data_IF_094422984947
#
_entry.id   IF_094422984947
#
_cell.length_a   1.000
_cell.length_b   1.000
_cell.length_c   1.000
_cell.angle_alpha   90.00
_cell.angle_beta   90.00
_cell.angle_gamma   90.00
#
_symmetry.space_group_name_H-M   'P 1'
#
loop_
_entity.id
_entity.type
_entity.pdbx_description
1 polymer ?
#
# COMPACT_ATOMS: atom_id res chain seq x y z
N UNK A 1 -7.54 1.06 -43.60
CA UNK A 1 -7.77 1.75 -42.29
C UNK A 1 -6.79 1.38 -41.28
N UNK A 2 -6.18 1.87 -40.21
CA UNK A 2 -5.07 1.32 -39.36
C UNK A 2 -5.96 1.36 -38.03
N UNK A 3 -5.52 0.02 -37.23
CA UNK A 3 -5.48 -0.49 -36.50
C UNK A 3 -6.43 -0.64 -35.28
N UNK A 4 -7.31 -1.53 -35.10
CA UNK A 4 -7.73 -1.83 -33.85
C UNK A 4 -6.83 -2.10 -32.63
N UNK A 5 -5.92 -0.64 -32.19
CA UNK A 5 -5.60 -0.67 -31.23
C UNK A 5 -5.86 -1.30 -29.75
N UNK A 6 -5.04 -2.70 -29.57
CA UNK A 6 -5.14 -3.01 -28.48
C UNK A 6 -5.31 -2.15 -27.17
N UNK A 7 -6.32 -2.13 -26.51
CA UNK A 7 -6.35 -1.59 -25.01
C UNK A 7 -5.48 -2.47 -24.30
N UNK A 8 -4.43 -2.05 -23.57
CA UNK A 8 -4.13 -2.53 -22.66
C UNK A 8 -4.67 -3.22 -21.81
N UNK A 9 -4.43 -4.64 -20.69
CA UNK A 9 -5.35 -5.10 -19.92
C UNK A 9 -5.75 -4.27 -19.09
N UNK A 10 -7.02 -3.58 -18.96
CA UNK A 10 -7.61 -3.23 -17.85
C UNK A 10 -7.34 -3.76 -16.10
N UNK A 11 -6.58 -4.18 -15.48
CA UNK A 11 -6.74 -5.19 -14.30
C UNK A 11 -7.95 -4.57 -13.44
N UNK A 12 -9.09 -3.91 -13.59
CA UNK A 12 -9.68 -3.50 -12.96
C UNK A 12 -10.87 -3.74 -13.28
N UNK A 13 -12.04 -3.56 -11.70
CA UNK A 13 -12.82 -4.62 -12.56
C UNK A 13 -14.24 -4.06 -13.40
N UNK A 14 -13.94 -2.79 -14.08
CA UNK A 14 -15.20 -2.02 -14.69
C UNK A 14 -14.40 -0.80 -15.26
N UNK A 15 -15.53 0.24 -15.67
CA UNK A 15 -14.47 1.71 -16.12
C UNK A 15 -14.57 2.47 -15.17
N UNK A 16 -15.27 1.82 -13.98
CA UNK A 16 -14.46 2.83 -12.46
C UNK A 16 -13.78 2.45 -11.71
N UNK A 17 -12.78 3.33 -11.71
CA UNK A 17 -11.91 2.71 -10.31
C UNK A 17 -12.15 3.46 -9.02
N UNK A 18 -12.04 2.46 -8.07
CA UNK A 18 -12.53 2.50 -6.66
C UNK A 18 -11.14 2.85 -5.50
N UNK A 19 -10.80 4.17 -5.51
CA UNK A 19 -9.60 4.18 -4.85
C UNK A 19 -9.64 4.86 -3.09
N UNK A 20 -8.55 4.57 -2.34
CA UNK A 20 -8.70 4.91 -1.43
C UNK A 20 -7.13 5.51 -0.85
N UNK A 21 -7.54 6.64 0.20
CA UNK A 21 -6.04 6.92 0.85
C UNK A 21 -6.42 6.41 2.37
N UNK A 22 -5.00 6.08 3.21
CA UNK A 22 -5.23 5.78 3.94
C UNK A 22 -4.91 7.00 5.07
N UNK A 23 -5.20 6.96 5.99
CA UNK A 23 -4.72 8.35 7.25
C UNK A 23 -4.27 7.50 8.16
N UNK A 24 -2.86 7.38 8.64
CA UNK A 24 -2.51 6.76 9.48
C UNK A 24 -1.86 7.81 10.40
N UNK A 25 -1.72 7.59 11.88
CA UNK A 25 -0.83 7.96 12.53
C UNK A 25 0.17 6.75 12.94
N UNK A 26 1.36 7.07 12.81
CA UNK A 26 2.49 5.74 12.74
C UNK A 26 2.85 6.14 13.91
N UNK A 27 3.52 4.78 14.44
CA UNK A 27 4.22 4.69 16.11
C UNK A 27 5.57 5.09 15.82
N UNK A 28 6.44 5.63 15.62
CA UNK A 28 7.95 6.09 15.62
C UNK A 28 8.62 5.23 15.96
N UNK A 29 9.62 4.64 14.49
CA UNK A 29 10.40 3.67 14.29
C UNK A 29 9.86 2.49 14.77
N UNK A 30 8.68 2.10 14.98
CA UNK A 30 8.17 0.86 14.82
C UNK A 30 7.45 0.21 13.87
N UNK A 31 8.01 -0.16 12.58
CA UNK A 31 7.93 -1.04 11.77
C UNK A 31 6.83 -1.92 11.60
N UNK A 32 6.96 -2.83 12.54
CA UNK A 32 6.02 -3.66 12.73
C UNK A 32 4.78 -3.62 13.33
N UNK A 33 4.68 -3.23 14.42
CA UNK A 33 3.28 -2.01 14.47
C UNK A 33 2.30 -1.47 13.56
N UNK A 34 3.32 -0.60 12.80
CA UNK A 34 2.58 0.62 11.51
C UNK A 34 2.75 -0.50 10.64
N UNK A 35 3.20 -1.80 9.75
CA UNK A 35 2.65 -2.64 9.18
C UNK A 35 0.96 -3.33 9.60
N UNK A 36 1.33 -3.75 10.46
CA UNK A 36 -0.35 -4.23 11.62
C UNK A 36 -1.04 -2.70 10.97
N UNK A 37 -0.91 -1.62 11.34
CA UNK A 37 -1.87 -0.37 10.75
C UNK A 37 -2.28 -0.38 9.48
N UNK A 38 -1.18 -0.69 8.43
CA UNK A 38 -1.26 -0.92 7.17
C UNK A 38 -2.84 -2.01 6.69
N UNK A 39 -2.01 -3.35 7.59
CA UNK A 39 -3.35 -4.57 7.27
C UNK A 39 -4.70 -4.77 7.53
N UNK A 40 -4.98 -3.46 8.74
CA UNK A 40 -6.18 -2.88 9.18
C UNK A 40 -6.72 -2.24 7.74
N UNK A 41 -6.31 -0.81 7.45
CA UNK A 41 -6.87 -0.79 6.28
C UNK A 41 -7.18 -1.27 5.33
N UNK A 42 -6.06 -2.07 4.76
CA UNK A 42 -6.31 -3.28 3.79
C UNK A 42 -7.58 -4.11 4.20
N UNK A 43 -7.73 -4.56 5.16
CA UNK A 43 -9.29 -5.07 5.69
C UNK A 43 -10.53 -4.18 4.97
N UNK A 44 -9.81 -2.77 5.87
CA UNK A 44 -11.30 -1.91 5.59
C UNK A 44 -11.70 -1.52 4.05
N UNK A 45 -10.32 -1.34 3.68
CA UNK A 45 -10.95 -1.04 1.98
C UNK A 45 -11.40 -2.27 1.28
N UNK A 46 -10.68 -3.43 1.10
CA UNK A 46 -11.46 -4.90 0.65
C UNK A 46 -13.20 -4.86 1.04
N UNK A 47 -13.27 -4.15 2.66
CA UNK A 47 -15.31 -4.59 3.20
C UNK A 47 -15.48 -3.37 2.36
N UNK A 48 -14.96 -2.58 1.57
CA UNK A 48 -15.65 -1.14 0.48
C UNK A 48 -15.02 -1.57 -0.64
N UNK A 49 -15.21 -2.78 -1.46
CA UNK A 49 -14.81 -2.82 -2.81
C UNK A 49 -13.89 -1.90 -3.28
N UNK A 50 -12.76 -1.53 -2.32
CA UNK A 50 -11.67 -0.61 -3.18
C UNK A 50 -10.66 -1.02 -3.98
N UNK A 51 -10.10 -1.21 -5.12
CA UNK A 51 -9.34 -1.71 -5.83
C UNK A 51 -7.92 -1.36 -6.08
N UNK A 52 -7.61 0.03 -5.13
CA UNK A 52 -6.34 0.69 -4.85
C UNK A 52 -6.45 1.37 -3.51
N UNK A 53 -5.63 1.16 -2.93
CA UNK A 53 -5.03 1.55 -1.35
C UNK A 53 -3.83 2.25 -1.10
N UNK A 54 -4.20 4.03 -0.92
CA UNK A 54 -2.59 4.37 -0.94
C UNK A 54 -1.88 4.52 0.21
N UNK A 55 -1.07 4.44 0.58
CA UNK A 55 -0.31 4.89 2.04
C UNK A 55 0.31 5.99 2.18
N UNK A 56 0.24 7.09 3.32
CA UNK A 56 0.99 8.09 3.15
C UNK A 56 2.62 7.72 3.18
N UNK A 57 3.38 8.68 3.09
CA UNK A 57 5.18 9.00 2.90
C UNK A 57 5.31 8.73 5.00
N UNK A 58 6.21 7.76 5.01
CA UNK A 58 6.39 7.52 6.15
C UNK A 58 6.24 6.85 7.00
N UNK A 59 4.48 6.12 6.32
CA UNK A 59 3.31 5.20 7.40
C UNK A 59 4.17 4.56 7.97
N UNK A 60 5.44 3.90 7.47
CA UNK A 60 6.04 2.89 8.16
C UNK A 60 7.09 3.00 9.15
N UNK A 61 7.62 4.27 9.41
CA UNK A 61 8.92 4.52 10.22
C UNK A 61 8.37 5.84 11.18
N UNK A 62 7.53 6.91 10.78
CA UNK A 62 7.18 7.77 11.53
C UNK A 62 8.32 8.97 10.98
N UNK A 63 7.86 10.18 11.37
CA UNK A 63 8.88 11.17 11.14
C UNK A 63 9.76 11.66 11.92
N UNK A 64 9.55 11.78 12.88
CA UNK A 64 10.42 11.67 14.28
C UNK A 64 11.29 10.95 14.72
N UNK A 65 12.16 10.28 13.63
CA UNK A 65 12.89 9.26 13.67
C UNK A 65 14.27 10.02 13.93
N UNK A 66 14.95 10.90 13.08
CA UNK A 66 16.29 11.61 12.96
C UNK A 66 17.38 10.72 12.59
N UNK A 67 18.15 10.89 13.73
CA UNK A 67 19.29 10.18 13.54
C UNK A 67 19.32 8.57 13.21
N UNK A 68 18.14 8.16 13.70
CA UNK A 68 17.91 6.92 13.82
C UNK A 68 17.05 6.21 12.21
N UNK A 69 17.53 7.49 11.38
CA UNK A 69 16.49 6.68 9.99
C UNK A 69 17.44 5.88 9.06
N UNK A 70 18.90 5.62 9.15
CA UNK A 70 19.23 4.65 8.74
C UNK A 70 18.63 2.78 9.49
N UNK A 71 18.76 3.44 10.59
CA UNK A 71 18.43 1.86 11.51
C UNK A 71 17.10 1.43 10.63
N UNK A 72 16.29 2.17 10.00
CA UNK A 72 15.01 2.04 9.99
C UNK A 72 15.06 1.75 8.31
N UNK A 73 15.87 1.85 7.88
CA UNK A 73 15.93 1.61 6.15
C UNK A 73 15.57 0.27 6.23
N UNK A 74 14.72 -0.21 4.93
CA UNK A 74 14.87 -1.77 4.22
C UNK A 74 14.65 -2.00 3.15
N UNK A 75 14.97 -2.63 2.75
CA UNK A 75 15.24 -2.86 1.06
C UNK A 75 13.83 -3.49 0.88
N UNK A 76 13.67 -2.81 -1.11
CA UNK A 76 12.41 -3.09 -1.39
C UNK A 76 11.83 -4.15 -1.80
N UNK A 77 12.90 -5.60 -1.35
CA UNK A 77 12.75 -7.03 -1.31
C UNK A 77 12.93 -7.67 0.38
N UNK A 78 12.21 -6.39 1.34
CA UNK A 78 12.09 -6.90 2.85
C UNK A 78 10.98 -7.52 2.60
N UNK A 79 10.87 -9.08 3.62
CA UNK A 79 10.02 -9.63 3.25
C UNK A 79 8.74 -9.44 4.23
N UNK A 80 8.88 -8.38 4.79
CA UNK A 80 7.28 -7.81 5.37
C UNK A 80 6.92 -6.90 4.54
N UNK A 81 7.74 -6.32 3.57
CA UNK A 81 6.66 -6.16 2.75
C UNK A 81 6.31 -6.88 1.64
N UNK A 82 7.05 -7.41 0.98
CA UNK A 82 6.25 -8.85 0.53
C UNK A 82 4.99 -9.30 1.18
N UNK A 83 4.83 -9.37 2.38
CA UNK A 83 3.76 -10.29 3.04
C UNK A 83 2.68 -9.08 3.51
N UNK A 84 3.33 -7.75 3.55
CA UNK A 84 1.83 -7.26 2.99
C UNK A 84 1.21 -6.76 1.47
N UNK A 85 2.01 -6.95 0.79
CA UNK A 85 1.63 -7.10 -0.61
C UNK A 85 0.62 -8.31 -1.06
N UNK A 86 1.28 -9.49 -0.28
CA UNK A 86 1.19 -10.88 -0.48
C UNK A 86 -1.28 -10.65 0.03
N UNK A 87 -0.60 -9.89 1.49
CA UNK A 87 -1.86 -9.85 2.41
C UNK A 87 -2.63 -9.00 1.77
N UNK A 88 -2.67 -7.66 0.65
CA UNK A 88 -3.52 -7.06 0.26
C UNK A 88 -3.98 -7.77 -0.79
N UNK A 89 -3.43 -8.96 -1.43
CA UNK A 89 -4.17 -9.87 -2.48
C UNK A 89 -4.46 -9.43 -3.72
N UNK A 90 -5.88 -9.05 -4.48
CA UNK A 90 -6.04 -8.73 -5.70
C UNK A 90 -6.11 -7.43 -6.22
N UNK A 91 -5.89 -6.58 -4.73
CA UNK A 91 -6.05 -5.01 -4.48
C UNK A 91 -4.50 -4.39 -4.60
N UNK A 92 -4.80 -3.87 -5.28
CA UNK A 92 -3.55 -2.79 -5.33
C UNK A 92 -3.01 -2.15 -4.11
N UNK A 93 -1.80 -2.04 -3.64
CA UNK A 93 -1.32 -1.38 -2.22
C UNK A 93 -0.14 -0.69 -2.61
#
# INVERSE_FOLDING_TARGET
>A
MAADGEVEHNPFKGDTLRVAAAQIDPTEAEIDENLNKHKRFIDEARRRDVEVLVFPELSLTGYQVRSRTPDLAITRHDPRLIELAEYAGGMTV
#
